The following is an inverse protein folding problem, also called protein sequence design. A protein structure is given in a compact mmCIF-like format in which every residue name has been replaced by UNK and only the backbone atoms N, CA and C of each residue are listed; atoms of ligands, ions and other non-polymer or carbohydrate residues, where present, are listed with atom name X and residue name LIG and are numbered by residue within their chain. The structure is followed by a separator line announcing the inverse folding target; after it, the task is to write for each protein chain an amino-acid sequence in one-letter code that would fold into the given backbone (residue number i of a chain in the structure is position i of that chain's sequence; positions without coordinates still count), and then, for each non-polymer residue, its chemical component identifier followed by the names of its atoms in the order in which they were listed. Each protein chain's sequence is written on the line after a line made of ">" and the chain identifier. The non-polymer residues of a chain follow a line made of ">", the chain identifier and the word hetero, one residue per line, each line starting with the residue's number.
data_IF_806080365606
#
_entry.id   IF_806080365606
#
_cell.length_a   1.000
_cell.length_b   1.000
_cell.length_c   1.000
_cell.angle_alpha   90.00
_cell.angle_beta   90.00
_cell.angle_gamma   90.00
#
_symmetry.space_group_name_H-M   'P 1'
#
loop_
_entity.id
_entity.type
_entity.pdbx_description
1 polymer ?
#
# COMPACT_ATOMS: atom_id res chain seq x y z
N UNK A 1 -86.93 24.62 11.35
CA UNK A 1 -86.34 25.16 9.82
C UNK A 1 -84.91 24.59 10.25
N UNK A 2 -85.16 24.08 9.28
CA UNK A 2 -84.12 23.21 8.52
C UNK A 2 -82.93 24.00 7.23
N UNK A 3 -81.57 24.38 8.10
CA UNK A 3 -80.83 24.26 6.88
C UNK A 3 -79.45 23.08 6.75
N UNK A 4 -80.08 22.51 5.41
CA UNK A 4 -79.12 20.74 4.90
C UNK A 4 -77.81 21.56 3.67
N UNK A 5 -76.62 22.04 4.40
CA UNK A 5 -75.84 22.57 3.37
C UNK A 5 -74.90 21.32 2.70
N UNK A 6 -74.56 20.96 1.55
CA UNK A 6 -74.51 20.36 0.81
C UNK A 6 -72.98 20.42 0.66
N UNK A 7 -72.23 18.80 0.57
CA UNK A 7 -70.66 18.45 0.44
C UNK A 7 -70.73 18.15 -0.99
N UNK A 8 -70.04 19.33 -1.34
CA UNK A 8 -69.44 19.21 -3.13
C UNK A 8 -68.62 18.65 -2.98
N UNK A 9 -68.10 17.84 -3.90
CA UNK A 9 -66.87 16.55 -3.89
C UNK A 9 -65.47 16.87 -4.42
N UNK A 10 -64.52 17.00 -3.37
CA UNK A 10 -63.03 16.95 -3.77
C UNK A 10 -62.40 16.20 -4.87
N UNK A 11 -63.23 15.23 -5.25
CA UNK A 11 -62.94 14.02 -5.87
C UNK A 11 -62.21 14.39 -7.30
N UNK A 12 -62.32 15.71 -8.34
CA UNK A 12 -62.33 16.19 -9.45
C UNK A 12 -60.35 16.63 -9.25
N UNK A 13 -60.31 17.15 -8.06
CA UNK A 13 -58.97 17.83 -8.18
C UNK A 13 -57.96 17.23 -8.14
N UNK A 14 -58.29 15.93 -7.38
CA UNK A 14 -56.86 14.72 -6.58
C UNK A 14 -56.57 13.71 -8.27
N UNK A 15 -57.42 13.78 -9.24
CA UNK A 15 -57.24 13.23 -10.64
C UNK A 15 -56.36 13.76 -11.73
N UNK A 16 -56.26 15.25 -11.75
CA UNK A 16 -55.60 15.83 -12.24
C UNK A 16 -54.03 15.95 -11.75
N UNK A 17 -54.30 16.34 -10.10
CA UNK A 17 -52.72 15.82 -9.68
C UNK A 17 -51.59 14.66 -9.82
N UNK A 18 -52.68 13.70 -9.83
CA UNK A 18 -52.00 12.57 -10.21
C UNK A 18 -51.46 12.24 -11.81
N UNK A 19 -52.24 12.32 -12.46
CA UNK A 19 -52.05 12.42 -14.13
C UNK A 19 -50.67 13.25 -14.41
N UNK A 20 -50.84 14.09 -13.66
CA UNK A 20 -49.68 15.54 -14.26
C UNK A 20 -48.19 15.12 -13.19
N UNK A 21 -48.38 14.43 -12.36
CA UNK A 21 -47.34 13.84 -11.67
C UNK A 21 -46.32 12.38 -12.75
N UNK A 22 -47.21 11.75 -12.91
CA UNK A 22 -47.61 10.48 -13.78
C UNK A 22 -46.47 10.75 -14.94
N UNK A 23 -47.00 12.48 -15.52
CA UNK A 23 -46.47 12.86 -16.72
C UNK A 23 -45.20 13.28 -16.89
N UNK A 24 -45.43 13.96 -15.44
CA UNK A 24 -43.72 14.65 -14.97
C UNK A 24 -42.50 13.66 -15.09
N UNK A 25 -42.88 12.15 -14.12
CA UNK A 25 -42.24 11.10 -13.98
C UNK A 25 -41.72 10.56 -15.26
N UNK A 26 -42.98 10.21 -16.27
CA UNK A 26 -42.35 9.79 -17.54
C UNK A 26 -41.15 10.65 -18.38
N UNK A 27 -41.39 11.62 -18.16
CA UNK A 27 -40.55 13.01 -18.77
C UNK A 27 -38.62 12.93 -18.21
N UNK A 28 -39.04 12.23 -16.55
CA UNK A 28 -37.65 12.17 -15.88
C UNK A 28 -37.10 11.14 -16.33
N UNK A 29 -37.74 9.85 -16.98
CA UNK A 29 -37.12 8.40 -17.54
C UNK A 29 -36.56 8.69 -18.91
N UNK A 30 -36.69 10.08 -19.64
CA UNK A 30 -36.60 10.22 -20.92
C UNK A 30 -34.81 11.22 -20.80
N UNK A 31 -34.47 11.24 -19.64
CA UNK A 31 -32.56 12.01 -19.44
C UNK A 31 -31.53 10.75 -19.50
N UNK A 32 -30.98 10.86 -20.22
CA UNK A 32 -29.68 10.36 -20.58
C UNK A 32 -29.10 9.47 -21.13
N UNK A 33 -29.20 8.74 -22.33
CA UNK A 33 -28.39 7.80 -22.41
C UNK A 33 -28.21 7.80 -23.78
N UNK A 34 -27.37 9.01 -24.16
CA UNK A 34 -26.64 9.27 -25.41
C UNK A 34 -25.59 8.21 -25.93
N UNK A 35 -25.87 7.84 -26.79
CA UNK A 35 -24.93 7.11 -26.79
C UNK A 35 -23.58 7.34 -27.27
N UNK A 36 -22.22 6.93 -26.24
CA UNK A 36 -20.65 7.65 -26.36
C UNK A 36 -20.54 7.21 -28.33
N UNK A 37 -20.09 8.13 -28.94
CA UNK A 37 -20.04 8.59 -30.41
C UNK A 37 -18.69 7.28 -30.22
N UNK A 38 -19.22 6.48 -31.15
CA UNK A 38 -17.85 5.06 -31.81
C UNK A 38 -16.52 5.73 -32.05
N UNK A 39 -15.24 5.29 -31.84
CA UNK A 39 -14.37 5.97 -32.42
C UNK A 39 -14.01 4.89 -33.72
N UNK A 40 -13.74 5.88 -34.71
CA UNK A 40 -13.87 4.97 -35.97
C UNK A 40 -11.83 4.17 -35.86
N UNK A 41 -12.13 3.08 -36.49
CA UNK A 41 -10.92 2.14 -36.62
C UNK A 41 -9.77 2.72 -37.67
N UNK A 42 -9.06 3.03 -36.77
CA UNK A 42 -7.66 3.52 -37.15
C UNK A 42 -6.20 3.31 -36.78
N UNK A 43 -5.43 3.40 -37.43
CA UNK A 43 -4.31 2.88 -37.05
C UNK A 43 -3.39 3.17 -35.84
N UNK A 44 -3.36 1.58 -34.97
CA UNK A 44 -2.69 1.37 -33.94
C UNK A 44 -1.78 3.03 -33.70
N UNK A 45 -0.39 2.93 -33.81
CA UNK A 45 0.34 4.10 -33.84
C UNK A 45 -0.51 5.18 -33.76
N UNK A 46 -1.00 5.60 -34.68
CA UNK A 46 -1.97 6.81 -34.67
C UNK A 46 -3.73 7.26 -33.01
N UNK A 47 -3.98 5.86 -33.17
CA UNK A 47 -4.51 5.89 -32.00
C UNK A 47 -4.09 6.23 -30.93
N UNK A 48 -2.62 5.38 -30.60
CA UNK A 48 -1.68 5.56 -29.52
C UNK A 48 -1.56 6.92 -29.26
N UNK A 49 -0.77 7.87 -30.14
CA UNK A 49 -0.20 9.09 -30.19
C UNK A 49 -1.65 9.85 -29.70
N UNK A 50 -2.68 9.60 -30.55
CA UNK A 50 -3.92 10.78 -30.02
C UNK A 50 -4.11 10.41 -28.82
N UNK A 51 -3.96 9.16 -27.96
CA UNK A 51 -4.31 8.87 -26.82
C UNK A 51 -2.93 9.64 -26.03
N UNK A 52 -2.56 9.77 -25.92
CA UNK A 52 -0.99 10.21 -25.66
C UNK A 52 -0.71 11.55 -25.79
N UNK A 53 -1.69 12.53 -27.04
CA UNK A 53 -1.76 13.93 -27.17
C UNK A 53 -2.87 14.85 -26.29
N UNK A 54 -4.44 13.24 -26.02
CA UNK A 54 -4.90 14.05 -25.05
C UNK A 54 -4.63 14.11 -23.81
N UNK A 55 -3.98 13.03 -23.69
CA UNK A 55 -3.01 13.22 -22.02
C UNK A 55 -2.22 14.00 -21.59
N UNK A 56 -1.31 14.37 -22.64
CA UNK A 56 -0.43 15.64 -22.43
C UNK A 56 -1.17 17.24 -22.51
N UNK A 57 -2.36 17.00 -23.15
CA UNK A 57 -3.21 18.20 -23.71
C UNK A 57 -4.17 18.27 -22.07
N UNK A 58 -4.38 17.63 -21.02
CA UNK A 58 -4.79 17.25 -20.05
C UNK A 58 -6.55 17.01 -19.69
N UNK A 59 -5.98 16.67 -20.81
CA UNK A 59 -8.30 15.86 -21.48
C UNK A 59 -7.64 14.26 -21.13
N UNK A 60 -7.68 14.11 -19.88
CA UNK A 60 -7.33 12.80 -19.05
C UNK A 60 -8.48 11.41 -19.70
N UNK A 61 -9.75 12.08 -19.20
CA UNK A 61 -10.69 11.10 -19.35
C UNK A 61 -10.83 10.81 -20.87
N UNK A 62 -10.65 11.84 -21.63
CA UNK A 62 -10.82 11.03 -23.07
C UNK A 62 -9.31 10.43 -23.86
N UNK A 63 -8.46 10.43 -22.65
CA UNK A 63 -7.18 10.02 -23.37
C UNK A 63 -7.22 8.23 -22.85
N UNK A 64 -8.03 8.28 -21.42
CA UNK A 64 -8.31 6.87 -21.39
C UNK A 64 -8.98 5.70 -21.95
N UNK A 65 -10.44 6.62 -22.44
CA UNK A 65 -11.00 6.10 -23.69
C UNK A 65 -9.99 5.71 -24.95
N UNK A 66 -9.08 6.85 -25.34
CA UNK A 66 -8.58 5.92 -26.21
C UNK A 66 -7.81 5.24 -26.15
N UNK A 67 -7.05 4.99 -25.24
CA UNK A 67 -6.49 4.09 -24.85
C UNK A 67 -7.05 2.85 -24.49
N UNK A 68 -7.98 2.70 -24.09
CA UNK A 68 -8.70 1.42 -24.03
C UNK A 68 -9.30 1.10 -25.54
N UNK A 69 -9.59 1.81 -26.49
CA UNK A 69 -9.65 1.39 -27.59
C UNK A 69 -8.68 0.96 -28.61
N UNK A 70 -7.41 1.56 -28.20
CA UNK A 70 -5.97 1.05 -28.89
C UNK A 70 -6.25 -0.96 -28.63
N UNK A 71 -6.43 -1.23 -27.33
CA UNK A 71 -6.53 -2.53 -26.90
C UNK A 71 -8.13 -3.07 -27.79
N UNK A 72 -9.19 -2.30 -27.93
CA UNK A 72 -10.42 -3.07 -28.09
C UNK A 72 -9.98 -3.13 -29.40
N UNK A 73 -9.06 -2.31 -30.72
CA UNK A 73 -9.14 -2.36 -32.25
C UNK A 73 -8.02 -3.16 -32.06
N UNK A 74 -6.96 -3.15 -31.32
CA UNK A 74 -5.66 -3.50 -31.90
C UNK A 74 -4.89 -4.17 -30.78
N UNK A 75 -5.87 -5.73 -30.29
CA UNK A 75 -5.32 -6.26 -29.05
C UNK A 75 -4.41 -7.16 -28.96
N UNK A 76 -3.56 -7.68 -29.97
CA UNK A 76 -2.45 -8.27 -30.52
C UNK A 76 -1.18 -7.45 -30.50
N UNK A 77 -1.41 -5.52 -30.42
CA UNK A 77 -0.47 -5.00 -31.47
C UNK A 77 0.77 -4.95 -30.24
N UNK A 78 2.01 -4.26 -30.69
CA UNK A 78 2.61 -4.16 -29.60
C UNK A 78 2.54 -3.32 -28.51
N UNK A 79 1.52 -1.98 -28.85
CA UNK A 79 1.29 -1.18 -28.26
C UNK A 79 -0.09 -1.32 -27.25
N UNK A 80 -0.97 -2.41 -27.41
CA UNK A 80 -1.80 -2.88 -26.79
C UNK A 80 -2.11 -2.94 -24.97
N UNK A 81 -0.55 -3.57 -25.03
CA UNK A 81 -0.40 -3.90 -23.55
C UNK A 81 -0.18 -2.90 -23.00
N UNK A 82 1.03 -1.85 -23.37
CA UNK A 82 1.09 -0.27 -22.83
C UNK A 82 -0.15 0.32 -22.40
N UNK A 83 -1.04 0.04 -23.58
CA UNK A 83 -2.05 1.13 -23.45
C UNK A 83 -3.40 0.74 -22.48
N UNK A 84 -3.76 -0.43 -22.53
CA UNK A 84 -4.21 -1.13 -21.18
C UNK A 84 -3.67 -0.33 -19.75
N UNK A 85 -2.49 -0.52 -19.61
CA UNK A 85 -1.85 0.02 -18.38
C UNK A 85 -1.63 1.92 -18.63
N UNK A 86 -1.55 2.22 -19.57
CA UNK A 86 -1.73 3.89 -19.70
C UNK A 86 -3.43 4.53 -19.42
N UNK A 87 -4.23 3.49 -19.90
CA UNK A 87 -6.17 3.35 -19.74
C UNK A 87 -5.97 3.84 -18.19
N UNK A 88 -5.54 2.53 -17.12
CA UNK A 88 -5.76 2.34 -15.85
C UNK A 88 -4.95 3.49 -15.12
N UNK A 89 -3.95 4.07 -15.87
CA UNK A 89 -3.16 5.59 -14.90
C UNK A 89 -4.10 6.72 -15.29
N UNK A 90 -4.41 6.77 -16.72
CA UNK A 90 -4.92 8.05 -17.13
C UNK A 90 -6.94 8.30 -15.94
N UNK A 91 -7.18 6.57 -15.69
CA UNK A 91 -8.05 6.63 -15.35
C UNK A 91 -8.31 6.96 -13.54
N UNK A 92 -6.86 6.97 -13.17
CA UNK A 92 -6.57 7.24 -11.78
C UNK A 92 -5.97 8.48 -11.23
N UNK A 93 -5.59 9.72 -12.41
CA UNK A 93 -5.11 10.64 -12.51
C UNK A 93 -6.63 11.57 -12.54
N UNK A 94 -7.78 11.21 -12.57
CA UNK A 94 -9.04 11.92 -12.75
C UNK A 94 -10.10 11.23 -11.28
N UNK A 95 -9.64 10.47 -10.61
CA UNK A 95 -9.97 10.05 -9.67
C UNK A 95 -10.66 8.97 -9.76
N UNK A 96 -11.26 8.47 -10.86
CA UNK A 96 -11.93 7.77 -11.62
C UNK A 96 -11.05 6.12 -11.32
N UNK A 97 -11.42 5.86 -9.75
CA UNK A 97 -10.90 4.72 -9.29
C UNK A 97 -11.47 3.44 -9.39
N UNK A 98 -12.91 3.83 -9.90
CA UNK A 98 -13.98 2.25 -10.14
C UNK A 98 -13.51 2.17 -11.32
N UNK A 99 -12.85 2.76 -12.09
CA UNK A 99 -12.78 2.13 -13.71
C UNK A 99 -11.33 1.77 -13.46
N UNK A 100 -10.52 2.54 -12.87
CA UNK A 100 -9.02 2.48 -12.67
C UNK A 100 -8.51 0.82 -12.33
N UNK A 101 -9.12 0.23 -10.94
CA UNK A 101 -9.17 -0.79 -10.26
C UNK A 101 -8.68 -2.03 -11.07
N UNK A 102 -10.41 -2.28 -11.90
CA UNK A 102 -10.48 -3.50 -12.98
C UNK A 102 -9.30 -3.28 -14.40
N UNK A 103 -9.33 -2.52 -14.44
CA UNK A 103 -8.39 -2.34 -15.58
C UNK A 103 -6.96 -2.90 -15.40
N UNK A 104 -6.29 -1.99 -13.63
CA UNK A 104 -5.22 -2.80 -13.28
C UNK A 104 -5.07 -4.26 -13.08
N UNK A 105 -6.22 -4.34 -12.72
CA UNK A 105 -6.38 -6.13 -12.17
C UNK A 105 -6.58 -6.89 -13.55
N UNK A 106 -7.10 -6.55 -14.55
CA UNK A 106 -6.97 -6.92 -16.10
C UNK A 106 -5.35 -7.04 -16.79
N UNK A 107 -5.03 -6.29 -16.38
CA UNK A 107 -3.50 -5.91 -16.76
C UNK A 107 -2.58 -6.80 -16.24
N UNK A 108 -2.85 -6.89 -14.74
CA UNK A 108 -1.96 -7.88 -13.45
C UNK A 108 -2.53 -9.51 -14.07
N UNK A 109 -3.30 -10.00 -14.48
CA UNK A 109 -3.98 -11.12 -14.77
C UNK A 109 -3.37 -11.77 -15.80
N UNK A 110 -3.34 -10.83 -17.49
CA UNK A 110 -3.01 -11.16 -18.37
C UNK A 110 -1.24 -10.91 -18.71
N UNK A 111 -0.87 -10.00 -17.98
CA UNK A 111 0.56 -9.68 -18.24
C UNK A 111 1.30 -9.83 -17.02
N UNK A 112 1.40 -10.96 -16.24
CA UNK A 112 1.94 -10.91 -14.67
C UNK A 112 3.91 -11.18 -14.85
N UNK A 113 4.43 -11.34 -16.54
CA UNK A 113 5.56 -11.20 -16.39
C UNK A 113 6.19 -10.32 -17.09
N UNK A 114 5.51 -9.03 -17.50
CA UNK A 114 5.83 -7.64 -17.70
C UNK A 114 6.52 -6.68 -16.90
N UNK A 115 7.37 -6.17 -16.99
CA UNK A 115 8.34 -5.04 -16.58
C UNK A 115 7.41 -4.16 -15.45
N UNK A 116 6.01 -3.61 -16.19
CA UNK A 116 5.21 -2.65 -15.74
C UNK A 116 4.05 -3.45 -14.33
N UNK A 117 4.95 -5.05 -14.14
CA UNK A 117 3.51 -5.39 -13.61
C UNK A 117 3.50 -5.18 -12.06
N UNK A 118 4.83 -4.76 -11.53
CA UNK A 118 5.15 -4.39 -10.08
C UNK A 118 4.73 -2.76 -10.23
N UNK A 119 4.48 -1.73 -11.04
CA UNK A 119 3.87 -0.55 -11.17
C UNK A 119 2.53 -0.80 -10.78
N UNK A 120 2.06 -1.64 -11.67
CA UNK A 120 0.20 -1.88 -11.96
C UNK A 120 0.02 -2.36 -10.71
N UNK A 121 0.35 -3.11 -9.45
CA UNK A 121 -0.07 -3.83 -8.39
C UNK A 121 0.49 -2.85 -7.30
N UNK A 122 0.97 -1.71 -7.80
CA UNK A 122 1.42 -0.26 -7.09
C UNK A 122 0.13 0.74 -7.14
N UNK A 123 0.12 0.97 -8.52
CA UNK A 123 -0.96 1.95 -9.13
C UNK A 123 -2.64 1.62 -8.62
N UNK A 124 -2.85 0.47 -8.04
CA UNK A 124 -3.82 -0.19 -7.83
C UNK A 124 -3.92 -0.07 -6.01
N UNK A 125 -2.67 0.10 -5.66
CA UNK A 125 -2.74 0.37 -3.94
C UNK A 125 -3.28 1.27 -3.77
N UNK A 126 -2.18 2.39 -4.74
CA UNK A 126 -2.78 3.91 -4.85
C UNK A 126 -4.19 4.46 -4.62
N UNK A 127 -4.69 3.47 -5.66
CA UNK A 127 -6.28 4.16 -5.70
C UNK A 127 -6.90 3.14 -4.96
N UNK A 128 -6.69 2.87 -4.28
CA UNK A 128 -7.40 1.97 -2.75
C UNK A 128 -6.50 2.75 -1.56
N UNK A 129 -5.62 3.61 -1.23
CA UNK A 129 -4.91 4.30 -0.59
C UNK A 129 -5.49 5.86 -0.85
N UNK A 130 -5.99 6.66 -1.50
CA UNK A 130 -6.02 7.87 -1.77
C UNK A 130 -7.62 7.91 -1.60
N UNK A 131 -8.72 6.60 -1.62
CA UNK A 131 -9.43 6.85 -0.65
C UNK A 131 -10.24 6.15 0.64
N UNK A 132 -8.74 6.43 1.27
CA UNK A 132 -8.92 5.76 2.95
C UNK A 132 -9.39 7.77 3.61
N UNK A 133 -10.53 7.75 4.10
CA UNK A 133 -11.43 8.39 4.87
C UNK A 133 -10.78 8.70 6.22
N UNK A 134 -11.34 9.39 7.22
CA UNK A 134 -11.17 9.50 8.50
C UNK A 134 -11.45 8.58 9.34
N UNK A 135 -10.50 8.71 10.61
CA UNK A 135 -10.63 7.42 11.47
C UNK A 135 -12.01 6.95 11.78
N UNK A 136 -13.10 8.18 11.91
CA UNK A 136 -14.60 7.89 12.69
C UNK A 136 -15.00 7.14 11.57
N UNK A 137 -14.82 7.26 10.35
CA UNK A 137 -15.57 6.63 8.93
C UNK A 137 -15.32 5.16 8.94
N UNK A 138 -15.82 4.12 7.72
CA UNK A 138 -15.57 3.00 7.36
C UNK A 138 -14.30 3.35 6.96
N UNK A 139 -13.76 1.81 7.16
CA UNK A 139 -12.23 1.65 7.29
C UNK A 139 -11.93 0.67 5.62
N UNK A 140 -13.00 -0.11 5.11
CA UNK A 140 -13.10 -0.66 4.27
C UNK A 140 -11.71 -1.15 3.08
N UNK A 141 -11.65 0.47 2.53
CA UNK A 141 -10.81 0.91 1.39
C UNK A 141 -9.57 1.17 2.10
N UNK A 142 -9.23 1.85 3.43
CA UNK A 142 -8.22 0.98 4.44
C UNK A 142 -7.50 -0.43 4.60
N UNK A 143 -8.56 -0.97 4.86
CA UNK A 143 -7.82 -2.60 4.44
C UNK A 143 -7.75 -2.95 3.40
N UNK A 144 -8.18 -2.75 2.34
CA UNK A 144 -7.61 -3.38 1.15
C UNK A 144 -6.86 -2.53 0.74
N UNK A 145 -6.35 -1.35 1.06
CA UNK A 145 -5.07 -0.48 0.51
C UNK A 145 -3.91 -1.22 1.45
N UNK A 146 -4.45 -1.59 2.80
CA UNK A 146 -3.20 -2.37 3.59
C UNK A 146 -2.51 -3.42 3.19
N UNK A 147 -3.87 -4.51 2.42
CA UNK A 147 -3.60 -5.75 1.62
C UNK A 147 -2.56 -5.53 0.11
N UNK A 148 -3.53 -4.56 -0.55
CA UNK A 148 -2.69 -4.19 -1.92
C UNK A 148 -1.11 -3.61 -1.90
N UNK A 149 -0.97 -2.74 -0.58
CA UNK A 149 0.46 -2.22 -0.65
C UNK A 149 1.46 -3.42 0.08
N UNK A 150 1.10 -4.29 0.71
CA UNK A 150 1.16 -5.39 1.37
C UNK A 150 2.00 -6.39 0.31
N UNK A 151 1.19 -6.38 -1.06
CA UNK A 151 1.50 -7.67 -2.06
C UNK A 151 2.47 -6.79 -2.91
N UNK A 152 2.88 -5.50 -2.83
CA UNK A 152 3.87 -4.60 -3.41
C UNK A 152 4.68 -5.09 -2.95
N UNK A 153 4.92 -4.72 -1.36
CA UNK A 153 6.17 -5.05 -0.76
C UNK A 153 6.77 -6.50 -0.68
N UNK A 154 5.76 -7.41 -0.32
CA UNK A 154 5.87 -8.43 -0.56
C UNK A 154 6.72 -9.31 -2.04
N UNK A 155 5.87 -9.19 -3.16
CA UNK A 155 6.26 -9.04 -4.73
C UNK A 155 7.53 -8.88 -5.08
N UNK A 156 7.17 -7.19 -4.73
CA UNK A 156 8.74 -6.77 -5.43
C UNK A 156 9.42 -5.86 -4.66
N UNK A 157 10.23 -6.25 -3.88
CA UNK A 157 10.74 -5.64 -2.49
C UNK A 157 11.95 -4.93 -3.09
N UNK A 158 12.76 -5.14 -4.14
CA UNK A 158 14.01 -4.53 -4.78
C UNK A 158 13.46 -3.14 -5.59
N UNK A 159 12.03 -3.04 -5.69
CA UNK A 159 11.55 -1.92 -6.30
C UNK A 159 11.63 -0.47 -5.82
N UNK A 160 11.72 0.89 -6.57
CA UNK A 160 11.51 1.86 -6.06
C UNK A 160 10.16 2.10 -5.55
N UNK A 161 8.79 1.14 -5.87
CA UNK A 161 7.46 1.44 -5.37
C UNK A 161 7.37 0.42 -3.96
N UNK A 162 8.01 -0.70 -3.70
CA UNK A 162 8.08 -1.15 -2.43
C UNK A 162 8.32 -0.44 -1.07
N UNK A 163 9.71 0.80 -1.43
CA UNK A 163 9.96 1.60 -0.93
C UNK A 163 8.90 2.71 -0.15
N UNK A 164 8.20 2.96 -1.36
CA UNK A 164 6.68 4.34 -1.30
C UNK A 164 5.97 3.27 -0.51
N UNK A 165 5.45 2.17 -0.86
CA UNK A 165 4.42 1.39 -0.56
C UNK A 165 4.86 1.18 0.94
N UNK A 166 6.03 0.74 1.34
CA UNK A 166 6.30 0.50 3.07
C UNK A 166 6.17 1.99 3.67
N UNK A 167 6.10 3.24 3.22
CA UNK A 167 6.13 4.09 4.38
C UNK A 167 4.10 4.54 3.95
N UNK A 168 3.85 4.02 3.05
CA UNK A 168 2.56 3.90 2.86
C UNK A 168 1.49 3.31 3.79
N UNK A 169 2.32 1.85 4.12
CA UNK A 169 1.52 0.76 4.93
C UNK A 169 2.14 1.23 6.30
N UNK A 170 3.01 1.71 6.90
CA UNK A 170 3.02 2.49 7.87
C UNK A 170 1.93 3.44 7.93
N UNK A 171 2.13 4.42 7.61
CA UNK A 171 0.44 5.14 7.64
C UNK A 171 -0.94 4.68 8.06
N UNK A 172 -1.01 3.31 6.93
CA UNK A 172 -2.38 2.85 6.94
C UNK A 172 -2.58 2.23 8.01
N UNK A 173 -0.92 1.54 8.94
CA UNK A 173 -1.57 0.83 10.13
C UNK A 173 -2.15 1.74 10.76
N UNK A 174 -1.02 2.92 11.31
CA UNK A 174 -1.42 4.10 12.43
C UNK A 174 -3.12 4.54 12.18
N UNK A 175 -3.44 4.68 11.30
CA UNK A 175 -4.40 4.54 10.88
C UNK A 175 -5.81 3.53 11.22
N UNK A 176 -5.63 2.50 11.39
CA UNK A 176 -6.36 1.38 11.48
C UNK A 176 -6.11 0.90 12.97
N UNK A 177 -4.99 1.44 13.89
CA UNK A 177 -4.40 1.58 14.74
C UNK A 177 -5.82 2.68 15.74
N UNK A 178 -5.34 3.70 14.98
CA UNK A 178 -6.66 5.06 15.44
C UNK A 178 -8.23 4.79 15.57
N UNK A 179 -8.19 4.08 14.53
CA UNK A 179 -9.61 3.34 14.44
C UNK A 179 -9.66 2.54 15.76
N UNK A 180 -9.49 1.92 16.09
CA UNK A 180 -9.43 1.38 17.30
C UNK A 180 -9.26 1.66 18.70
N UNK A 181 -8.39 2.82 18.49
CA UNK A 181 -7.91 3.51 19.91
C UNK A 181 -9.29 4.88 19.95
N UNK A 182 -10.65 5.23 18.89
CA UNK A 182 -11.07 6.12 18.92
C UNK A 182 -12.67 5.38 19.52
N UNK A 183 -12.25 3.81 19.55
CA UNK A 183 -14.04 3.01 19.99
C UNK A 183 -13.48 2.59 21.08
N UNK A 184 -11.88 2.35 21.45
CA UNK A 184 -11.76 2.23 23.05
C UNK A 184 -12.12 3.35 23.38
N UNK A 185 -11.56 4.22 23.41
CA UNK A 185 -11.52 5.76 24.13
C UNK A 185 -13.37 6.15 24.36
N UNK A 186 -14.51 5.43 23.18
CA UNK A 186 -15.61 5.53 23.39
C UNK A 186 -16.46 4.91 24.21
N UNK A 187 -15.86 3.67 24.42
CA UNK A 187 -16.20 2.76 25.73
C UNK A 187 -15.68 2.65 26.98
N UNK A 188 -14.25 3.72 27.23
CA UNK A 188 -13.97 3.75 28.07
C UNK A 188 -14.53 5.13 29.01
N UNK A 189 -14.81 6.14 28.28
CA UNK A 189 -16.00 7.20 28.84
C UNK A 189 -16.82 6.93 28.82
N UNK A 190 -17.83 5.54 28.60
CA UNK A 190 -18.84 4.73 29.28
C UNK A 190 -18.46 4.14 30.20
N UNK A 191 -17.27 3.88 30.76
CA UNK A 191 -17.17 3.22 32.24
C UNK A 191 -17.42 1.52 31.58
N UNK A 192 -17.31 1.15 29.95
CA UNK A 192 -17.43 0.38 29.67
C UNK A 192 -16.31 -0.75 29.24
N UNK A 193 -15.23 -1.28 30.56
CA UNK A 193 -13.96 -1.28 30.63
C UNK A 193 -13.49 -2.27 29.73
N UNK A 194 -14.40 -3.60 29.92
CA UNK A 194 -13.91 -4.79 29.52
C UNK A 194 -13.95 -4.36 27.97
N UNK A 195 -15.18 -3.95 27.28
CA UNK A 195 -15.40 -3.48 25.94
C UNK A 195 -14.15 -2.40 25.31
N UNK A 196 -13.25 -1.31 26.34
CA UNK A 196 -12.33 -0.65 25.83
C UNK A 196 -11.13 -1.79 26.04
N UNK A 197 -10.56 -2.37 26.91
CA UNK A 197 -9.74 -3.00 27.00
C UNK A 197 -9.64 -4.55 25.68
N UNK A 198 -10.64 -4.48 25.39
CA UNK A 198 -10.63 -5.65 24.13
C UNK A 198 -10.14 -4.74 22.85
N UNK A 199 -10.37 -3.38 22.67
CA UNK A 199 -10.07 -2.25 21.46
C UNK A 199 -9.02 -1.96 21.82
N UNK A 200 -8.46 -1.85 23.09
CA UNK A 200 -6.54 -1.56 22.55
C UNK A 200 -5.85 -2.46 22.70
N UNK A 201 -6.39 -3.52 23.09
CA UNK A 201 -5.98 -5.19 22.98
C UNK A 201 -5.60 -5.02 21.65
N UNK A 202 -6.32 -5.24 20.67
CA UNK A 202 -6.53 -4.93 19.22
C UNK A 202 -5.30 -4.05 19.11
N UNK A 203 -5.17 -2.81 19.38
CA UNK A 203 -3.97 -1.83 18.81
C UNK A 203 -2.24 -2.43 19.14
N UNK A 204 -2.66 -3.00 20.79
CA UNK A 204 -1.20 -3.62 21.22
C UNK A 204 -1.13 -4.76 20.18
N UNK A 205 -1.41 -6.00 20.08
CA UNK A 205 -1.69 -7.61 19.65
C UNK A 205 -0.90 -7.46 18.12
N UNK A 206 -1.71 -6.42 17.36
CA UNK A 206 -1.72 -5.85 15.85
C UNK A 206 -1.08 -4.87 15.18
N UNK A 207 -0.64 -3.99 15.80
CA UNK A 207 -0.33 -2.56 15.92
C UNK A 207 0.67 -2.21 16.53
N UNK A 208 1.94 -2.67 16.40
CA UNK A 208 3.09 -2.97 17.73
C UNK A 208 3.66 -2.03 16.92
N UNK A 209 3.80 -1.35 15.91
CA UNK A 209 4.81 -0.68 15.73
C UNK A 209 4.26 1.13 15.60
N UNK A 210 2.76 0.91 15.89
CA UNK A 210 2.35 2.43 15.76
C UNK A 210 2.36 3.32 17.07
N UNK A 211 2.56 4.66 16.83
CA UNK A 211 2.56 5.68 17.54
C UNK A 211 1.39 5.41 18.68
N UNK A 212 0.14 5.23 18.60
CA UNK A 212 -1.03 4.46 19.54
C UNK A 212 -0.96 3.55 20.46
N UNK A 213 0.49 3.04 20.31
CA UNK A 213 0.47 1.94 21.36
C UNK A 213 0.69 1.85 23.02
N UNK A 214 1.00 3.19 23.46
CA UNK A 214 1.86 3.97 24.92
C UNK A 214 0.33 4.10 24.92
N UNK A 215 -0.48 4.83 24.45
CA UNK A 215 -1.60 5.30 25.19
C UNK A 215 -2.39 3.95 25.23
N UNK A 216 -2.50 3.10 24.29
CA UNK A 216 -3.56 1.61 24.44
C UNK A 216 -2.97 1.17 25.66
N UNK A 217 -1.71 0.81 25.82
CA UNK A 217 -1.13 0.32 27.17
C UNK A 217 -1.60 0.88 28.31
N UNK A 218 -1.45 2.32 28.69
CA UNK A 218 -2.11 3.06 29.66
C UNK A 218 -3.26 3.21 29.88
N UNK A 219 -4.32 3.41 28.97
CA UNK A 219 -5.52 2.83 28.88
C UNK A 219 -6.09 1.72 29.31
N UNK A 220 -5.51 0.19 28.70
CA UNK A 220 -5.91 -0.72 29.34
C UNK A 220 -5.53 -0.71 30.90
N UNK A 221 -4.18 -0.07 31.18
CA UNK A 221 -4.05 -0.10 32.80
C UNK A 221 -4.67 0.95 33.57
N UNK A 222 -5.66 1.73 33.15
CA UNK A 222 -6.76 2.49 33.58
C UNK A 222 -8.03 1.49 33.63
N UNK A 223 -8.11 0.66 32.99
CA UNK A 223 -9.79 0.04 32.41
C UNK A 223 -9.31 -1.03 33.67
N UNK A 224 -8.05 -2.03 33.79
CA UNK A 224 -8.24 -2.95 34.54
C UNK A 224 -7.89 -2.81 36.26
N UNK A 225 -6.99 -1.14 36.20
CA UNK A 225 -7.05 -0.51 37.82
C UNK A 225 -8.77 -0.64 38.30
N UNK A 226 -9.77 -0.18 37.43
CA UNK A 226 -11.20 0.43 37.74
C UNK A 226 -11.92 -1.10 38.05
N UNK A 227 -11.58 -1.82 37.40
CA UNK A 227 -12.13 -3.22 37.55
C UNK A 227 -11.28 -4.12 38.51
N UNK A 228 -10.61 -3.53 39.41
CA UNK A 228 -9.99 -4.26 40.41
C UNK A 228 -8.74 -5.59 40.07
N UNK A 229 -8.20 -5.65 38.54
CA UNK A 229 -7.87 -6.57 38.20
C UNK A 229 -6.44 -5.99 38.16
N UNK A 230 -5.58 -5.99 39.24
CA UNK A 230 -4.39 -5.42 39.50
C UNK A 230 -3.33 -6.26 38.55
N UNK A 231 -3.22 -7.33 38.47
CA UNK A 231 -2.32 -8.12 38.19
C UNK A 231 -2.06 -8.02 36.85
N UNK A 232 -3.10 -8.25 36.23
CA UNK A 232 -3.02 -6.94 34.95
C UNK A 232 -2.65 -5.67 34.02
N UNK A 233 -3.00 -4.99 35.33
CA UNK A 233 -2.45 -3.34 35.49
C UNK A 233 -1.51 -3.13 35.54
N UNK A 234 -0.62 -4.20 36.24
CA UNK A 234 0.79 -3.93 36.75
C UNK A 234 1.60 -4.71 35.55
N UNK A 235 1.32 -5.75 35.01
CA UNK A 235 1.85 -6.59 33.16
C UNK A 235 1.78 -4.95 32.28
N UNK A 236 0.67 -4.78 32.07
CA UNK A 236 -0.01 -3.67 30.85
C UNK A 236 1.36 -2.43 31.32
N UNK A 237 1.48 -1.90 32.71
CA UNK A 237 2.24 -0.91 32.67
C UNK A 237 4.02 -1.13 32.59
N UNK A 238 4.03 -2.57 33.17
CA UNK A 238 5.62 -3.44 33.21
C UNK A 238 5.83 -3.55 31.56
N UNK A 239 5.54 -3.27 30.68
CA UNK A 239 5.58 -3.95 28.97
C UNK A 239 5.38 -2.28 28.77
N UNK A 240 4.42 -1.19 29.00
CA UNK A 240 4.66 0.23 28.97
C UNK A 240 6.23 0.74 29.60
N UNK A 241 6.72 0.41 30.45
CA UNK A 241 7.70 1.09 31.23
C UNK A 241 8.95 0.59 30.39
N UNK A 242 8.61 -1.02 29.68
CA UNK A 242 10.04 -0.96 29.27
C UNK A 242 10.45 -0.86 27.99
N UNK A 243 8.84 -0.81 27.45
CA UNK A 243 9.21 -0.18 26.07
C UNK A 243 9.12 1.11 25.66
N UNK A 244 8.60 1.79 26.11
CA UNK A 244 8.36 3.57 26.10
C UNK A 244 8.83 3.92 27.40
N UNK A 245 10.16 3.59 27.95
CA UNK A 245 10.58 4.43 29.40
C UNK A 245 10.86 6.16 29.33
N UNK A 246 9.90 6.76 29.92
CA UNK A 246 9.78 8.45 30.16
C UNK A 246 8.79 8.79 29.08
N UNK A 247 7.91 8.19 28.66
CA UNK A 247 6.56 8.42 28.08
C UNK A 247 5.51 8.94 28.94
N UNK A 248 4.94 10.50 29.01
CA UNK A 248 3.67 10.68 29.65
C UNK A 248 2.71 9.63 29.40
N UNK A 249 2.57 8.70 28.85
CA UNK A 249 1.81 7.51 29.50
C UNK A 249 2.27 6.51 29.98
N UNK A 250 3.46 6.21 30.37
CA UNK A 250 4.25 5.66 31.59
C UNK A 250 3.78 6.18 32.73
N UNK A 251 4.59 7.56 33.08
CA UNK A 251 4.44 8.20 33.79
C UNK A 251 3.11 8.43 34.65
N UNK A 252 1.73 8.55 34.00
CA UNK A 252 0.24 8.07 34.47
C UNK A 252 0.27 6.91 34.63
N UNK A 253 0.25 5.92 33.91
CA UNK A 253 0.12 4.76 34.16
C UNK A 253 0.48 4.16 35.94
N UNK A 254 2.15 4.67 35.90
CA UNK A 254 2.66 4.59 36.99
C UNK A 254 2.21 4.71 37.78
N UNK A 255 1.87 6.43 37.95
CA UNK A 255 1.40 6.94 39.53
C UNK A 255 -0.04 6.70 39.52
N UNK A 256 -0.96 5.83 38.70
CA UNK A 256 -2.13 5.19 39.02
C UNK A 256 -2.00 4.82 39.33
N UNK A 257 -1.16 3.51 39.60
CA UNK A 257 -0.70 2.13 40.55
C UNK A 257 -0.50 2.32 41.47
N UNK A 258 0.58 3.40 41.56
CA UNK A 258 1.32 3.96 43.10
C UNK A 258 0.57 4.67 43.88
N UNK A 259 -0.92 4.80 43.26
CA UNK A 259 -2.22 5.80 44.08
C UNK A 259 -2.95 4.29 44.57
N UNK A 260 -2.86 3.31 43.96
CA UNK A 260 -3.75 2.07 44.81
C UNK A 260 -2.82 1.08 45.70
N UNK A 261 -1.29 1.93 46.04
CA UNK A 261 0.08 1.01 46.52
C UNK A 261 0.58 0.12 45.72
N UNK A 262 0.26 -0.10 44.67
CA UNK A 262 1.16 -1.27 43.37
C UNK A 262 2.48 -0.61 42.92
N UNK A 263 3.09 -1.23 42.32
CA UNK A 263 4.01 -1.30 41.56
C UNK A 263 4.30 -1.98 40.00
N UNK A 264 4.72 -1.37 39.18
CA UNK A 264 4.51 -2.31 38.01
C UNK A 264 5.19 -3.62 37.63
N UNK A 265 6.26 -3.99 39.29
CA UNK A 265 7.01 -5.13 38.51
C UNK A 265 6.14 -6.46 39.50
N UNK A 266 4.81 -6.06 39.50
CA UNK A 266 4.72 -6.85 41.04
C UNK A 266 5.20 -7.32 42.21
N UNK A 267 4.70 -8.42 42.68
CA UNK A 267 4.97 -8.86 44.40
C UNK A 267 6.38 -10.54 43.85
N UNK A 268 6.36 -10.18 42.51
CA UNK A 268 6.56 -11.84 41.74
C UNK A 268 7.42 -10.97 40.22
N UNK A 269 8.45 -11.16 40.35
CA UNK A 269 8.59 -10.33 39.11
C UNK A 269 8.82 -11.19 37.86
N UNK A 270 8.23 -11.52 36.96
CA UNK A 270 8.88 -12.53 35.67
C UNK A 270 8.97 -10.87 34.84
N UNK A 271 10.15 -10.95 33.85
CA UNK A 271 10.52 -10.08 32.55
C UNK A 271 9.45 -9.56 31.82
N UNK A 272 9.02 -8.27 31.38
CA UNK A 272 7.91 -8.48 30.34
C UNK A 272 8.40 -8.84 29.28
N UNK A 273 7.09 -10.02 28.50
CA UNK A 273 7.51 -10.25 27.26
C UNK A 273 7.47 -8.81 26.81
N UNK A 274 8.86 -8.49 25.71
CA UNK A 274 8.76 -7.42 25.14
C UNK A 274 7.39 -7.14 24.25
N UNK A 275 7.04 -6.28 23.05
CA UNK A 275 6.35 -6.19 21.92
C UNK A 275 7.05 -6.59 21.12
N UNK A 276 6.64 -7.74 20.56
CA UNK A 276 7.92 -8.37 19.35
C UNK A 276 7.93 -7.51 18.09
N UNK A 277 9.19 -7.25 17.75
CA UNK A 277 9.13 -6.42 16.88
C UNK A 277 8.70 -7.44 15.98
N UNK A 278 8.16 -7.17 14.56
CA UNK A 278 7.38 -7.99 13.47
C UNK A 278 9.00 -8.13 12.10
N UNK A 279 9.96 -7.10 12.79
CA UNK A 279 10.89 -7.67 11.74
C UNK A 279 11.99 -8.58 12.57
N UNK A 280 12.01 -9.27 13.78
CA UNK A 280 12.36 -10.02 14.25
C UNK A 280 12.06 -11.79 14.47
N UNK A 281 11.47 -12.10 13.27
CA UNK A 281 11.09 -13.65 13.32
C UNK A 281 12.36 -14.34 12.40
N UNK A 282 13.14 -14.85 13.33
CA UNK A 282 14.18 -15.77 13.32
C UNK A 282 13.90 -16.82 12.26
N UNK A 283 14.32 -16.75 11.42
CA UNK A 283 14.72 -17.91 10.37
C UNK A 283 15.95 -17.62 9.11
N UNK A 284 16.81 -16.34 10.04
CA UNK A 284 18.40 -16.24 9.55
C UNK A 284 19.33 -16.74 10.08
N UNK A 285 19.99 -17.54 9.86
CA UNK A 285 21.04 -17.70 10.91
C UNK A 285 21.67 -16.55 11.06
N UNK A 286 22.19 -16.56 12.38
CA UNK A 286 22.89 -14.88 12.89
C UNK A 286 24.10 -14.96 12.31
N UNK A 287 24.55 -13.69 11.64
CA UNK A 287 25.42 -13.17 10.98
C UNK A 287 26.90 -13.43 12.20
N UNK A 288 27.64 -13.88 12.06
CA UNK A 288 29.19 -13.62 13.18
C UNK A 288 29.18 -12.34 13.57
N UNK A 289 28.95 -11.58 14.53
CA UNK A 289 29.76 -10.32 14.55
C UNK A 289 30.87 -10.50 14.85
N UNK A 290 31.78 -9.15 13.78
CA UNK A 290 33.00 -9.38 13.91
C UNK A 290 33.66 -8.85 15.45
N UNK A 291 34.21 -9.91 16.36
CA UNK A 291 34.74 -9.40 17.55
C UNK A 291 36.26 -8.59 17.00
N UNK A 292 35.99 -7.47 17.59
CA UNK A 292 38.04 -6.82 17.74
C UNK A 292 38.39 -7.95 18.58
N UNK A 293 40.20 -8.30 17.77
CA UNK A 293 40.69 -8.96 18.54
C UNK A 293 42.08 -8.05 19.86
N UNK A 294 42.27 -8.37 20.70
CA UNK A 294 43.16 -7.80 21.53
C UNK A 294 44.13 -8.05 21.01
N UNK A 295 44.97 -6.45 21.73
CA UNK A 295 46.67 -6.43 21.37
C UNK A 295 47.01 -7.15 22.17
N UNK A 296 47.98 -7.77 21.64
CA UNK A 296 49.39 -8.99 22.30
C UNK A 296 49.68 -10.37 21.91
N UNK A 297 50.00 -10.70 20.72
CA UNK A 297 51.11 -11.60 20.73
C UNK A 297 51.51 -11.82 19.14
N UNK A 298 53.19 -12.52 18.89
CA UNK A 298 53.82 -12.19 18.07
C UNK A 298 54.00 -12.72 16.88
N UNK A 299 54.31 -12.36 15.42
CA UNK A 299 54.70 -13.25 14.51
C UNK A 299 55.10 -14.68 14.41
N UNK A 300 54.94 -15.42 13.11
CA UNK A 300 55.50 -16.15 12.72
C UNK A 300 55.32 -16.25 11.53
N UNK A 301 56.76 -16.02 10.71
CA UNK A 301 57.02 -15.85 9.28
C UNK A 301 56.49 -17.16 8.37
N UNK A 302 55.57 -16.83 7.05
CA UNK A 302 55.82 -17.52 6.00
C UNK A 302 56.61 -16.15 4.46
N UNK A 303 57.09 -16.05 3.89
CA UNK A 303 58.12 -15.43 3.10
C UNK A 303 56.51 -15.52 1.85
N UNK A 304 56.57 -14.31 0.61
CA UNK A 304 55.58 -14.06 0.14
C UNK A 304 55.94 -14.26 -1.76
N UNK A 305 54.90 -14.81 -2.22
CA UNK A 305 54.91 -13.67 -3.76
C UNK A 305 53.63 -14.84 -4.54
N UNK A 306 53.07 -14.44 -5.70
CA UNK A 306 52.73 -12.46 -6.31
C UNK A 306 51.75 -12.05 -6.47
N UNK A 307 51.90 -10.98 -6.82
CA UNK A 307 50.61 -10.61 -7.38
C UNK A 307 49.72 -10.83 -8.19
N UNK A 308 48.59 -11.27 -8.30
CA UNK A 308 47.46 -11.79 -9.74
C UNK A 308 46.75 -10.45 -9.41
N UNK A 309 46.78 -9.75 -10.20
CA UNK A 309 45.24 -8.65 -11.02
C UNK A 309 44.09 -9.68 -11.62
N UNK A 310 42.68 -9.02 -11.42
CA UNK A 310 41.25 -9.89 -11.80
C UNK A 310 41.73 -9.79 -12.76
N UNK A 311 41.04 -11.01 -13.70
CA UNK A 311 40.60 -10.93 -15.01
C UNK A 311 39.36 -11.32 -15.05
N UNK A 312 38.22 -10.77 -16.18
CA UNK A 312 36.95 -11.29 -16.31
C UNK A 312 36.84 -12.35 -16.45
N UNK A 313 36.02 -13.30 -16.45
CA UNK A 313 35.84 -15.11 -16.36
C UNK A 313 35.47 -15.28 -17.72
N UNK A 314 34.79 -14.60 -18.44
CA UNK A 314 33.90 -14.76 -19.82
C UNK A 314 34.72 -14.41 -20.83
N UNK A 315 35.86 -13.39 -20.73
CA UNK A 315 36.51 -13.05 -22.29
C UNK A 315 37.47 -12.42 -22.38
N UNK A 316 38.28 -12.82 -21.29
CA UNK A 316 39.92 -12.58 -20.95
C UNK A 316 40.56 -11.40 -21.49
N UNK A 317 39.48 -10.35 -21.65
CA UNK A 317 40.15 -9.07 -21.82
C UNK A 317 40.33 -7.91 -20.73
N UNK A 318 41.30 -7.27 -20.25
CA UNK A 318 41.81 -5.99 -19.31
C UNK A 318 41.12 -4.99 -19.52
N UNK A 319 39.98 -4.48 -18.56
CA UNK A 319 39.36 -3.39 -18.27
C UNK A 319 40.69 -1.98 -18.11
N UNK A 320 40.35 -1.45 -18.34
CA UNK A 320 40.89 0.21 -18.55
C UNK A 320 40.55 0.83 -16.72
N UNK A 321 41.71 1.14 -15.96
CA UNK A 321 41.51 1.62 -14.93
C UNK A 321 41.20 2.91 -14.58
N UNK A 322 39.78 3.30 -14.62
CA UNK A 322 39.26 4.47 -14.25
C UNK A 322 39.89 5.25 -12.82
N UNK A 323 40.83 6.69 -12.88
CA UNK A 323 41.40 7.27 -11.90
C UNK A 323 39.98 8.22 -11.45
N UNK A 324 39.71 7.96 -10.36
CA UNK A 324 38.69 9.23 -9.78
C UNK A 324 39.21 10.28 -9.37
N UNK A 325 38.85 11.79 -9.65
CA UNK A 325 39.18 12.90 -8.90
C UNK A 325 38.48 13.57 -7.91
N UNK A 326 38.99 13.97 -6.76
CA UNK A 326 38.40 14.23 -5.32
C UNK A 326 37.00 15.08 -5.89
N UNK A 327 36.23 14.89 -4.20
CA UNK A 327 35.56 15.83 -4.44
C UNK A 327 35.57 17.13 -3.70
N UNK A 328 35.30 18.25 -3.93
CA UNK A 328 35.32 19.18 -2.50
C UNK A 328 33.35 19.60 -2.56
N UNK A 329 33.52 19.56 -0.92
CA UNK A 329 32.46 19.83 -0.11
C UNK A 329 31.61 21.50 -0.45
N UNK A 330 30.62 20.75 -0.77
CA UNK A 330 29.53 22.42 -0.46
C UNK A 330 27.94 21.44 -0.27
N UNK A 331 27.30 22.10 0.66
CA UNK A 331 26.12 21.57 0.98
C UNK A 331 24.63 22.04 -0.12
N UNK A 332 23.80 21.42 0.02
CA UNK A 332 22.49 21.79 -0.48
C UNK A 332 21.32 21.66 0.59
N UNK A 333 20.83 22.61 0.98
CA UNK A 333 19.07 22.85 1.28
C UNK A 333 18.51 22.37 0.05
N UNK A 334 18.13 20.98 -0.26
CA UNK A 334 16.55 20.56 -0.70
C UNK A 334 15.93 19.20 -0.39
N UNK A 335 14.79 19.19 0.41
CA UNK A 335 14.05 17.40 -0.07
C UNK A 335 14.64 17.13 -1.04
N UNK A 336 14.63 15.29 -1.27
CA UNK A 336 14.70 15.25 -2.83
C UNK A 336 13.18 14.98 -3.34
N UNK A 337 12.66 15.60 -3.89
CA UNK A 337 11.47 15.61 -5.21
C UNK A 337 12.32 14.28 -5.33
N UNK A 338 10.85 12.68 -5.07
CA UNK A 338 11.16 11.32 -4.87
C UNK A 338 11.09 11.50 -6.78
N UNK A 339 12.24 11.32 -7.42
CA UNK A 339 12.02 10.72 -8.92
C UNK A 339 11.19 9.99 -9.72
N UNK A 340 10.48 10.85 -9.83
CA UNK A 340 9.43 10.46 -10.65
C UNK A 340 9.98 9.70 -11.96
N UNK A 341 9.92 7.98 -11.93
CA UNK A 341 9.73 7.59 -13.13
C UNK A 341 8.18 7.68 -13.55
N UNK A 342 8.89 8.93 -14.76
CA UNK A 342 8.03 10.07 -14.95
C UNK A 342 7.29 9.40 -16.04
N UNK A 343 6.09 9.58 -16.39
CA UNK A 343 4.94 8.79 -17.30
C UNK A 343 5.80 8.78 -18.45
N UNK A 344 6.52 9.64 -18.90
CA UNK A 344 7.32 8.97 -20.10
C UNK A 344 7.70 8.24 -20.49
N UNK A 345 8.53 7.10 -19.70
CA UNK A 345 8.49 5.66 -19.31
C UNK A 345 7.44 4.62 -19.85
N UNK A 346 6.30 5.03 -19.15
CA UNK A 346 5.26 4.08 -19.45
C UNK A 346 4.77 4.76 -20.62
N UNK A 347 5.16 5.87 -21.73
CA UNK A 347 4.66 6.58 -22.77
C UNK A 347 5.42 5.20 -23.96
N UNK A 348 6.35 4.87 -23.84
CA UNK A 348 7.11 4.39 -24.62
C UNK A 348 7.04 2.54 -25.21
N UNK A 349 6.76 2.56 -26.72
CA UNK A 349 6.40 1.14 -26.84
C UNK A 349 7.80 0.32 -26.64
N UNK A 350 7.70 -1.24 -26.10
CA UNK A 350 9.23 -1.67 -25.87
C UNK A 350 9.52 -1.96 -27.04
N UNK A 351 10.83 -2.06 -26.87
CA UNK A 351 11.76 -2.29 -28.22
C UNK A 351 12.60 -3.26 -27.91
N UNK A 352 12.43 -4.54 -29.69
CA UNK A 352 12.36 -5.60 -30.22
C UNK A 352 13.88 -6.18 -29.01
N UNK A 353 15.37 -5.93 -29.02
CA UNK A 353 16.13 -6.37 -28.64
C UNK A 353 16.48 -6.13 -26.77
N UNK A 354 15.38 -6.58 -25.89
CA UNK A 354 15.70 -7.10 -24.80
C UNK A 354 15.06 -8.88 -24.09
N UNK A 355 15.69 -9.77 -24.35
CA UNK A 355 15.81 -11.06 -24.13
C UNK A 355 14.49 -10.87 -23.28
N UNK A 356 13.43 -11.59 -23.85
CA UNK A 356 12.55 -12.15 -22.75
C UNK A 356 13.14 -12.93 -21.42
N UNK A 357 13.09 -13.25 -20.41
CA UNK A 357 13.72 -14.23 -19.49
C UNK A 357 12.97 -15.53 -19.68
N UNK A 358 13.85 -16.18 -19.38
CA UNK A 358 13.63 -18.12 -19.33
C UNK A 358 12.66 -18.71 -20.57
N UNK A 359 13.05 -18.44 -21.98
CA UNK A 359 12.70 -19.63 -22.45
C UNK A 359 13.64 -21.08 -22.25
N UNK A 360 13.15 -21.98 -20.87
CA UNK A 360 13.33 -23.07 -20.71
C UNK A 360 13.40 -23.96 -21.69
N UNK A 361 14.36 -24.24 -23.06
CA UNK A 361 14.73 -24.94 -23.74
C UNK A 361 14.86 -26.82 -23.22
N UNK A 362 14.32 -27.34 -23.54
CA UNK A 362 14.28 -28.90 -22.83
C UNK A 362 15.11 -29.34 -24.29
N UNK A 363 16.10 -29.63 -24.26
CA UNK A 363 16.89 -30.40 -25.35
C UNK A 363 16.16 -31.83 -25.60
N UNK A 364 15.38 -32.06 -26.67
CA UNK A 364 15.16 -33.18 -27.34
C UNK A 364 16.32 -34.02 -27.97
N UNK A 365 16.97 -35.03 -27.04
CA UNK A 365 17.49 -36.24 -27.33
C UNK A 365 17.67 -36.57 -28.45
N UNK A 366 18.47 -36.51 -29.32
CA UNK A 366 18.64 -37.38 -30.94
C UNK A 366 19.08 -38.78 -30.48
N UNK A 367 18.25 -39.29 -30.67
CA UNK A 367 18.44 -41.02 -30.74
C UNK A 367 17.74 -41.22 -32.09
N UNK A 368 18.75 -41.49 -33.45
CA UNK A 368 18.95 -41.95 -34.71
C UNK A 368 20.21 -42.48 -34.90
N UNK A 369 20.11 -43.92 -35.63
CA UNK A 369 21.37 -44.11 -35.41
C UNK A 369 21.87 -44.26 -37.15
N UNK A 370 23.50 -44.38 -37.70
CA UNK A 370 23.77 -44.18 -38.65
C UNK A 370 23.95 -45.56 -39.35
N UNK A 371 23.16 -45.60 -40.93
CA UNK A 371 24.17 -46.62 -41.67
C UNK A 371 25.28 -46.09 -42.54
N UNK A 372 25.92 -47.37 -42.34
CA UNK A 372 27.51 -48.05 -43.07
C UNK A 372 27.94 -46.63 -43.64
#
# INVERSE_FOLDING_TARGET
>A
MAIRNGYKSNAWRNGHARVLAAVFAGYLMTACSSPEPEIPETPVEVLYNNAKDALQAGETRKAAKLFDEVERQHPYSKWATQAQLMSAYSYYLVDAYDDAIPALERFIELHPGNRSTAYAFYLRALCYYEQIEDVTRDQGNTELAQRALSDVVARFPNTPYSRDATVKLDLVRDHLAGKEMDVGRYYLKRKQYLAAINRFKVVVDKFQTTSHVPEALERMTESYVALGVFAEAQKATAVLGYNYPGSDWYQDAYNLLVSKGLTPEGDEAEPPIALVDPGAVVGAEPSPDLATPPADAPASDLAPAPDAVPVDPVTGLELPSASAPEAPVTAPTEAPALSTTSAEDLMAPESEDQPSGDQILIPLGDDAPAPQ
#
